data_IF_509931762112
#
_entry.id   IF_509931762112
#
_cell.length_a   1.000
_cell.length_b   1.000
_cell.length_c   1.000
_cell.angle_alpha   90.00
_cell.angle_beta   90.00
_cell.angle_gamma   90.00
#
_symmetry.space_group_name_H-M   'P 1'
#
loop_
_entity.id
_entity.type
_entity.pdbx_description
1 polymer ?
#
# COMPACT_ATOMS: atom_id res chain seq x y z
N UNK A 1 17.00 4.40 1.31
CA UNK A 1 16.27 5.78 1.34
C UNK A 1 17.25 6.97 1.46
N UNK A 2 17.31 7.91 1.39
CA UNK A 2 18.46 8.89 1.56
C UNK A 2 18.07 10.70 2.06
N UNK A 3 18.99 11.44 2.60
CA UNK A 3 18.27 12.78 3.26
C UNK A 3 17.07 13.15 2.79
N UNK A 4 17.63 13.53 1.85
CA UNK A 4 15.99 13.95 0.75
C UNK A 4 14.39 13.77 0.97
N UNK A 5 14.61 12.07 0.96
CA UNK A 5 13.30 11.13 0.86
C UNK A 5 13.36 11.30 2.68
N UNK A 6 14.19 11.41 3.38
CA UNK A 6 13.98 11.33 4.61
C UNK A 6 13.38 12.49 5.77
N UNK A 7 13.99 13.33 4.85
CA UNK A 7 13.34 14.51 5.13
C UNK A 7 11.68 14.73 4.83
N UNK A 8 11.74 14.40 3.62
CA UNK A 8 10.05 14.67 3.51
C UNK A 8 9.30 13.72 3.54
N UNK A 9 9.56 12.90 4.02
CA UNK A 9 8.62 11.29 5.04
C UNK A 9 8.41 12.15 6.09
N UNK A 10 9.40 13.05 7.38
CA UNK A 10 9.28 13.63 8.21
C UNK A 10 8.13 14.79 7.95
N UNK A 11 8.34 15.35 6.76
CA UNK A 11 7.24 16.40 6.69
C UNK A 11 5.97 15.91 6.04
N UNK A 12 5.77 14.60 5.61
CA UNK A 12 4.30 14.58 5.40
C UNK A 12 3.64 14.13 6.70
N UNK A 13 4.75 13.33 7.24
CA UNK A 13 3.63 12.39 8.46
C UNK A 13 3.24 14.10 9.37
N UNK A 14 4.62 14.88 9.72
CA UNK A 14 4.27 15.91 10.58
C UNK A 14 2.74 16.77 10.25
N UNK A 15 2.59 16.61 9.14
CA UNK A 15 1.76 17.71 8.15
C UNK A 15 0.40 16.89 8.22
N UNK A 16 0.18 15.67 8.22
CA UNK A 16 -1.29 15.01 7.88
C UNK A 16 -1.80 14.74 9.06
N UNK A 17 -1.19 13.66 10.50
CA UNK A 17 -1.77 13.32 11.42
C UNK A 17 -1.48 14.30 12.97
N UNK A 18 -2.66 14.20 13.38
CA UNK A 18 -3.04 15.01 14.49
C UNK A 18 -3.56 14.53 15.50
N UNK A 19 -2.76 13.81 16.46
CA UNK A 19 -2.97 13.04 17.61
C UNK A 19 -1.56 11.45 17.97
N UNK A 20 -1.24 11.46 19.31
CA UNK A 20 -0.42 10.32 19.09
C UNK A 20 -0.54 9.35 18.66
N UNK A 21 0.18 9.17 17.65
CA UNK A 21 0.02 8.10 16.44
C UNK A 21 1.47 6.87 16.61
N UNK A 22 1.36 6.13 16.41
CA UNK A 22 2.82 5.17 16.72
C UNK A 22 3.41 5.08 14.95
N UNK A 23 4.56 5.57 14.83
CA UNK A 23 5.03 5.23 13.38
C UNK A 23 6.15 3.66 13.66
N UNK A 24 5.76 3.27 12.60
CA UNK A 24 6.39 2.03 12.41
C UNK A 24 7.26 2.19 11.09
N UNK A 25 8.38 2.04 11.20
CA UNK A 25 9.36 2.16 10.05
C UNK A 25 10.41 0.47 10.08
N UNK A 26 10.54 0.11 8.63
CA UNK A 26 11.30 -1.18 8.35
C UNK A 26 12.31 -0.45 7.74
N UNK A 27 13.85 -0.72 7.84
CA UNK A 27 14.62 -0.19 7.16
C UNK A 27 15.67 -1.17 6.96
N UNK A 28 16.07 -1.03 5.61
CA UNK A 28 17.28 -1.66 5.30
C UNK A 28 18.49 -1.04 5.48
N UNK A 29 19.40 -1.93 5.38
CA UNK A 29 20.98 -1.74 6.07
C UNK A 29 21.78 -0.47 5.20
N UNK A 30 21.42 0.03 4.38
CA UNK A 30 21.83 1.34 4.06
C UNK A 30 21.67 2.32 4.11
N UNK A 31 19.94 2.52 4.50
CA UNK A 31 19.14 3.39 5.47
C UNK A 31 19.46 3.76 6.65
N UNK A 32 20.53 2.68 7.11
CA UNK A 32 20.30 2.84 8.44
C UNK A 32 20.54 4.32 8.82
N UNK A 33 21.65 4.73 8.26
CA UNK A 33 22.70 5.93 8.07
C UNK A 33 21.64 7.42 8.51
N UNK A 34 20.34 6.99 8.11
CA UNK A 34 19.54 8.28 8.21
C UNK A 34 18.18 8.12 9.16
N UNK A 35 18.28 7.06 10.03
CA UNK A 35 17.11 6.60 10.57
C UNK A 35 17.35 7.80 11.88
N UNK A 36 18.46 8.02 12.45
CA UNK A 36 18.68 8.82 13.82
C UNK A 36 17.57 10.22 13.71
N UNK A 37 18.43 10.74 12.44
CA UNK A 37 17.57 12.26 11.57
C UNK A 37 15.94 11.82 11.92
N UNK A 38 15.86 10.59 10.90
CA UNK A 38 14.19 10.54 10.69
C UNK A 38 13.61 10.34 11.87
N UNK A 39 13.90 9.27 12.94
CA UNK A 39 13.36 9.39 13.91
C UNK A 39 13.07 10.39 14.82
N UNK A 40 14.62 11.28 15.32
CA UNK A 40 14.29 12.70 15.96
C UNK A 40 13.07 13.44 15.28
N UNK A 41 13.16 14.00 13.99
CA UNK A 41 12.37 14.56 13.27
C UNK A 41 11.10 14.34 13.61
N UNK A 42 10.83 12.99 13.50
CA UNK A 42 8.99 12.56 13.76
C UNK A 42 9.07 12.75 15.08
N UNK A 43 9.79 12.49 15.55
CA UNK A 43 9.41 12.24 17.22
C UNK A 43 9.06 13.64 17.91
N UNK A 44 9.66 14.83 17.07
CA UNK A 44 9.15 16.52 17.83
C UNK A 44 8.24 16.58 17.20
N UNK A 45 7.29 15.97 16.28
CA UNK A 45 6.21 16.11 15.89
C UNK A 45 4.79 15.40 16.98
N UNK A 46 5.27 14.68 17.95
CA UNK A 46 4.59 14.12 18.61
C UNK A 46 4.54 12.69 18.14
N UNK A 47 4.87 12.04 17.71
CA UNK A 47 4.51 10.85 17.42
C UNK A 47 5.36 9.68 18.25
N UNK A 48 4.69 8.60 18.50
CA UNK A 48 5.66 7.66 18.89
C UNK A 48 6.57 6.51 17.75
N UNK A 49 7.88 6.62 17.78
CA UNK A 49 8.03 5.90 16.33
C UNK A 49 8.98 4.52 17.26
N UNK A 50 8.97 3.68 16.44
CA UNK A 50 9.83 2.06 16.82
C UNK A 50 10.26 1.93 14.94
N UNK A 51 11.65 1.65 15.32
CA UNK A 51 12.01 1.39 13.94
C UNK A 51 12.64 -0.16 14.10
N UNK A 52 12.73 -0.59 13.05
CA UNK A 52 13.09 -2.16 12.57
C UNK A 52 13.99 -2.06 11.51
N UNK A 53 15.02 -2.69 11.93
CA UNK A 53 16.26 -3.07 10.51
C UNK A 53 15.49 -4.18 9.69
N UNK A 54 15.28 -4.20 8.57
CA UNK A 54 15.17 -5.34 7.74
C UNK A 54 15.32 -6.93 8.20
N UNK A 55 14.73 -7.95 8.34
CA UNK A 55 15.46 -8.68 9.00
C UNK A 55 16.70 -9.80 8.29
N UNK A 56 17.64 -9.56 8.67
CA UNK A 56 18.94 -10.25 7.62
C UNK A 56 18.74 -11.70 7.67
N UNK A 57 17.80 -12.66 7.54
CA UNK A 57 18.13 -14.20 7.38
C UNK A 57 16.70 -14.31 7.21
N UNK A 58 15.34 -14.03 7.48
CA UNK A 58 14.15 -14.74 7.42
C UNK A 58 13.41 -14.89 6.11
N UNK A 59 13.92 -13.70 5.30
CA UNK A 59 12.96 -13.77 4.13
C UNK A 59 14.00 -14.15 3.10
N UNK A 60 14.97 -14.29 3.37
CA UNK A 60 16.22 -15.23 2.39
C UNK A 60 15.97 -16.60 2.55
N UNK A 61 15.67 -17.16 3.04
CA UNK A 61 15.06 -18.80 3.14
C UNK A 61 13.85 -19.17 1.95
N UNK A 62 15.09 -18.62 0.63
CA UNK A 62 14.80 -19.72 -0.65
C UNK A 62 15.58 -19.44 -1.49
N UNK A 63 16.95 -20.54 -1.84
CA UNK A 63 18.18 -20.38 -2.60
C UNK A 63 17.65 -20.36 -3.94
N UNK A 64 18.33 -19.42 -4.48
CA UNK A 64 18.55 -18.81 -5.62
C UNK A 64 20.13 -18.39 -5.94
N UNK A 65 20.95 -18.89 -6.81
CA UNK A 65 22.24 -18.79 -6.72
C UNK A 65 22.40 -17.12 -7.26
N UNK A 66 23.26 -16.39 -6.89
CA UNK A 66 23.25 -14.99 -7.72
C UNK A 66 22.63 -15.06 -8.92
N UNK A 67 22.75 -14.05 -9.74
CA UNK A 67 22.33 -13.40 -10.81
C UNK A 67 22.38 -12.12 -11.12
N UNK A 68 23.62 -11.16 -11.79
CA UNK A 68 24.13 -10.16 -12.16
C UNK A 68 22.64 -8.95 -12.41
N UNK A 69 23.35 -7.74 -12.64
CA UNK A 69 22.13 -6.40 -12.36
C UNK A 69 21.26 -6.62 -13.76
N UNK A 70 21.49 -8.10 -14.92
CA UNK A 70 20.64 -8.14 -16.07
C UNK A 70 19.47 -8.85 -16.04
N UNK A 71 19.21 -9.75 -14.89
CA UNK A 71 17.98 -10.74 -14.91
C UNK A 71 16.96 -9.73 -14.18
N UNK A 72 16.80 -8.52 -14.04
CA UNK A 72 15.71 -7.67 -13.34
C UNK A 72 14.11 -7.92 -14.25
N UNK A 73 14.25 -8.76 -15.47
CA UNK A 73 13.13 -8.64 -16.48
C UNK A 73 12.58 -10.21 -16.80
N UNK A 74 12.95 -11.42 -15.65
CA UNK A 74 11.92 -12.75 -15.87
C UNK A 74 11.10 -12.47 -14.94
N UNK A 75 9.87 -13.34 -15.59
CA UNK A 75 8.59 -12.83 -14.67
C UNK A 75 8.97 -13.75 -13.02
N UNK A 76 9.26 -15.00 -12.96
CA UNK A 76 9.56 -15.32 -12.51
C UNK A 76 10.28 -14.37 -11.17
N UNK A 77 11.34 -13.45 -11.19
CA UNK A 77 12.11 -12.97 -10.64
C UNK A 77 10.86 -11.87 -9.99
N UNK A 78 10.38 -11.25 -10.29
CA UNK A 78 9.18 -10.09 -10.14
C UNK A 78 8.07 -11.34 -8.60
N UNK A 79 7.64 -12.23 -9.45
CA UNK A 79 6.91 -12.87 -8.41
C UNK A 79 7.78 -13.14 -6.99
N UNK A 80 9.15 -13.22 -6.89
CA UNK A 80 9.55 -13.34 -5.62
C UNK A 80 9.45 -12.45 -5.19
N UNK A 81 9.84 -11.26 -5.83
CA UNK A 81 10.51 -10.15 -5.15
C UNK A 81 9.20 -9.62 -4.74
N UNK A 82 7.76 -9.81 -5.37
CA UNK A 82 6.39 -9.34 -4.81
C UNK A 82 6.21 -10.11 -3.26
N UNK A 83 7.28 -11.41 -3.36
CA UNK A 83 6.35 -12.33 -2.19
C UNK A 83 7.44 -11.58 -0.93
N UNK A 84 8.66 -11.53 -1.03
CA UNK A 84 9.94 -10.93 -0.06
C UNK A 84 9.12 -9.40 0.51
N UNK A 85 8.47 -8.91 -0.76
CA UNK A 85 7.70 -7.38 -0.46
C UNK A 85 6.48 -7.95 0.71
N UNK A 86 5.83 -9.11 0.36
CA UNK A 86 4.88 -9.18 1.69
C UNK A 86 4.99 -9.60 2.79
N UNK A 87 6.14 -10.24 2.82
CA UNK A 87 6.97 -10.62 3.86
C UNK A 87 6.98 -9.67 4.90
N UNK A 88 7.67 -8.61 4.14
CA UNK A 88 8.18 -7.41 4.63
C UNK A 88 7.07 -6.79 5.30
N UNK A 89 6.21 -6.35 4.41
CA UNK A 89 4.34 -5.68 5.03
C UNK A 89 4.25 -6.66 6.27
N UNK A 90 4.36 -7.90 6.32
CA UNK A 90 3.03 -8.85 7.20
C UNK A 90 4.17 -8.52 8.42
N UNK A 91 5.46 -8.35 8.40
CA UNK A 91 6.23 -8.40 9.17
C UNK A 91 6.01 -6.76 10.24
N UNK A 92 6.21 -6.05 9.39
CA UNK A 92 6.00 -4.47 9.80
C UNK A 92 4.60 -4.09 10.55
N UNK A 93 3.71 -4.96 9.70
CA UNK A 93 2.10 -5.01 10.64
C UNK A 93 1.92 -5.56 11.41
N UNK A 94 2.21 -6.90 11.59
CA UNK A 94 2.47 -7.55 13.16
C UNK A 94 3.30 -6.70 14.31
N UNK A 95 4.34 -6.51 13.43
CA UNK A 95 4.92 -5.06 15.01
C UNK A 95 4.02 -3.81 15.35
N UNK A 96 3.63 -3.51 14.26
CA UNK A 96 2.61 -2.41 14.36
C UNK A 96 1.60 -2.55 15.36
N UNK A 97 0.85 -3.79 15.14
CA UNK A 97 -0.07 -4.01 15.80
C UNK A 97 0.17 -4.64 17.72
N UNK A 98 1.46 -5.16 17.48
CA UNK A 98 1.78 -5.84 18.82
C UNK A 98 2.23 -4.80 19.86
N UNK A 99 2.69 -3.43 19.50
CA UNK A 99 2.95 -1.95 19.69
C UNK A 99 1.96 -1.39 20.44
N UNK A 100 0.80 -1.18 19.77
CA UNK A 100 -0.19 -0.62 20.32
C UNK A 100 -0.69 -0.91 21.85
N UNK A 101 -0.81 -0.36 22.28
CA UNK A 101 -1.63 -0.90 23.44
C UNK A 101 -2.95 -0.88 23.27
N UNK A 102 -3.80 -0.39 22.12
CA UNK A 102 -4.98 -0.08 22.19
C UNK A 102 -5.82 -1.54 22.24
N UNK A 103 -6.30 -1.72 23.13
CA UNK A 103 -7.16 -2.57 22.93
C UNK A 103 -8.58 -2.84 22.60
N UNK A 104 -8.84 -1.70 21.53
CA UNK A 104 -10.29 -1.78 21.08
C UNK A 104 -9.46 -2.31 19.58
N UNK A 105 -10.87 -2.75 18.42
CA UNK A 105 -10.59 -2.45 17.31
C UNK A 105 -10.81 -1.66 16.23
N UNK A 106 -11.16 -0.49 16.85
CA UNK A 106 -11.16 1.35 16.59
C UNK A 106 -10.04 1.79 16.50
N UNK A 107 -10.13 2.24 14.59
CA UNK A 107 -8.94 2.68 14.56
C UNK A 107 -8.42 2.64 13.11
N UNK A 108 -7.41 3.10 12.15
CA UNK A 108 -7.01 2.98 11.19
C UNK A 108 -5.53 2.65 11.31
N UNK A 109 -5.15 1.37 10.17
CA UNK A 109 -3.45 1.23 9.80
C UNK A 109 -3.46 2.24 8.77
N UNK A 110 -2.43 2.73 8.60
CA UNK A 110 -2.00 3.77 7.31
C UNK A 110 -0.69 3.30 6.75
N UNK A 111 -0.63 2.03 5.30
CA UNK A 111 0.44 2.36 4.66
C UNK A 111 0.83 3.51 4.18
N UNK A 112 2.33 3.31 4.11
CA UNK A 112 2.55 4.63 2.93
C UNK A 112 4.20 4.40 2.55
N UNK A 113 4.03 4.24 1.35
CA UNK A 113 5.57 3.98 0.82
C UNK A 113 6.72 5.43 0.95
N UNK A 114 8.01 5.08 1.66
CA UNK A 114 8.79 6.10 2.09
C UNK A 114 9.24 7.38 1.04
N UNK A 115 8.68 7.37 0.03
CA UNK A 115 9.61 8.07 -1.17
C UNK A 115 8.30 8.78 -2.08
N UNK A 116 7.27 8.54 -1.61
CA UNK A 116 6.30 9.61 -2.04
C UNK A 116 6.94 11.39 -2.21
N UNK A 117 6.59 12.08 -2.76
CA UNK A 117 6.78 13.50 -3.69
C UNK A 117 6.10 13.93 -2.81
N UNK A 118 4.68 14.11 -2.59
CA UNK A 118 3.78 15.03 -1.82
C UNK A 118 2.45 14.08 -1.34
N UNK A 119 1.97 14.04 -0.16
CA UNK A 119 0.44 14.00 0.00
C UNK A 119 -0.29 15.76 0.30
N UNK A 120 -1.09 15.96 -0.36
CA UNK A 120 -1.81 16.83 0.14
C UNK A 120 -2.37 17.18 1.97
N UNK A 121 -1.94 18.04 2.25
CA UNK A 121 -2.81 18.14 3.54
C UNK A 121 -4.07 18.01 4.01
N UNK A 122 -4.43 17.52 4.57
CA UNK A 122 -6.13 16.75 4.75
C UNK A 122 -6.48 15.73 4.18
N UNK A 123 -5.39 14.97 3.05
CA UNK A 123 -5.65 13.93 2.79
C UNK A 123 -6.61 12.63 3.27
N UNK A 124 -5.69 12.68 4.63
CA UNK A 124 -6.16 11.34 5.22
C UNK A 124 -7.59 11.27 6.24
N UNK A 125 -7.73 12.48 6.80
CA UNK A 125 -8.82 13.07 7.18
C UNK A 125 -10.58 13.34 6.21
N UNK A 126 -9.91 13.51 4.43
CA UNK A 126 -10.80 13.38 3.27
C UNK A 126 -10.80 11.95 3.22
N UNK A 127 -9.98 10.91 3.09
CA UNK A 127 -10.49 9.53 2.67
C UNK A 127 -11.05 8.89 3.83
N UNK A 128 -10.75 9.17 5.04
CA UNK A 128 -11.64 8.62 6.23
C UNK A 128 -12.79 9.04 5.83
N UNK A 129 -13.12 10.15 6.11
CA UNK A 129 -14.19 10.90 5.98
C UNK A 129 -15.31 9.62 4.38
N UNK A 130 -14.64 9.80 3.56
CA UNK A 130 -14.93 9.60 2.32
C UNK A 130 -15.43 8.37 2.41
N UNK A 131 -14.63 7.12 3.08
CA UNK A 131 -14.75 6.03 3.60
C UNK A 131 -15.95 5.38 4.52
N UNK A 132 -16.33 6.54 4.82
CA UNK A 132 -17.66 6.81 6.19
C UNK A 132 -18.77 7.11 5.97
N UNK A 133 -18.44 8.04 4.14
CA UNK A 133 -20.01 8.63 3.62
C UNK A 133 -20.22 7.22 2.68
N UNK A 134 -19.85 6.22 2.64
CA UNK A 134 -20.87 5.02 2.03
C UNK A 134 -21.75 4.10 2.51
N UNK A 135 -22.55 3.72 1.67
CA UNK A 135 -23.49 2.90 2.69
C UNK A 135 -23.52 1.52 1.95
N UNK A 136 -23.00 -0.43 2.53
CA UNK A 136 -22.21 0.27 3.89
C UNK A 136 -20.93 0.81 3.50
N UNK A 137 -20.33 1.48 4.88
CA UNK A 137 -19.24 1.97 4.90
C UNK A 137 -17.83 1.18 4.12
N UNK A 138 -16.78 1.49 4.21
CA UNK A 138 -15.77 0.71 3.57
C UNK A 138 -14.59 0.35 4.47
N UNK A 139 -13.99 -0.24 4.28
CA UNK A 139 -13.01 -0.81 5.25
C UNK A 139 -11.55 -0.39 5.09
N UNK A 140 -11.27 -0.24 3.26
CA UNK A 140 -10.03 -0.08 3.09
C UNK A 140 -10.45 0.67 1.57
N UNK A 141 -9.83 2.04 2.09
CA UNK A 141 -9.46 3.17 1.08
C UNK A 141 -8.38 3.62 0.53
N UNK A 142 -8.00 3.62 -0.88
CA UNK A 142 -6.59 3.81 -1.37
C UNK A 142 -6.56 5.40 -2.15
N UNK A 143 -6.11 6.15 -2.25
CA UNK A 143 -5.69 7.61 -3.44
C UNK A 143 -5.10 7.10 -4.71
N UNK A 144 -5.34 7.91 -5.59
CA UNK A 144 -4.79 7.72 -6.86
C UNK A 144 -3.35 8.17 -6.84
N UNK A 145 -1.83 7.46 -7.44
CA UNK A 145 -0.73 7.65 -7.17
C UNK A 145 -0.67 8.29 -8.38
N UNK A 146 -0.09 9.87 -8.96
CA UNK A 146 0.71 10.16 -9.91
C UNK A 146 1.92 9.86 -9.93
N UNK A 147 2.24 9.90 -11.40
CA UNK A 147 3.73 10.84 -11.54
C UNK A 147 4.51 11.77 -10.88
N UNK A 148 5.43 12.37 -10.72
CA UNK A 148 6.12 13.41 -10.09
C UNK A 148 5.71 14.21 -10.88
N UNK A 149 5.15 14.88 -12.54
CA UNK A 149 4.30 15.80 -13.59
C UNK A 149 3.06 15.51 -13.05
N UNK A 150 2.31 14.72 -12.46
CA UNK A 150 0.62 14.98 -12.10
C UNK A 150 0.27 14.35 -13.65
N UNK A 151 0.80 14.29 -14.62
CA UNK A 151 0.21 13.64 -15.80
C UNK A 151 0.01 12.68 -16.22
N UNK A 152 0.54 11.50 -14.98
CA UNK A 152 0.12 10.07 -15.94
C UNK A 152 0.05 9.16 -14.28
N UNK A 153 -1.04 7.92 -14.30
CA UNK A 153 -0.96 7.33 -13.08
C UNK A 153 0.25 6.86 -13.27
N UNK A 154 0.67 6.90 -11.84
CA UNK A 154 1.80 5.90 -12.07
C UNK A 154 1.59 4.61 -11.15
N UNK A 155 0.71 4.20 -10.07
CA UNK A 155 0.58 2.97 -9.48
C UNK A 155 -0.68 2.48 -9.94
N UNK A 156 -0.74 1.13 -10.98
CA UNK A 156 -1.56 0.67 -11.78
C UNK A 156 -1.77 -0.36 -10.62
N UNK A 157 -1.54 -0.69 -9.52
CA UNK A 157 -2.55 -1.78 -9.14
C UNK A 157 -3.53 -1.74 -8.08
N UNK A 158 -4.32 -0.59 -8.61
CA UNK A 158 -5.65 -0.62 -8.09
C UNK A 158 -6.42 -0.50 -8.82
N UNK A 159 -7.16 -1.51 -9.16
CA UNK A 159 -8.27 -1.76 -10.33
C UNK A 159 -9.40 -2.79 -9.90
N UNK A 160 -10.25 -3.12 -11.20
CA UNK A 160 -10.87 -3.66 -10.83
C UNK A 160 -11.13 -5.15 -11.82
N UNK A 161 -12.12 -6.02 -11.30
CA UNK A 161 -11.71 -7.06 -12.28
C UNK A 161 -12.69 -6.80 -13.35
N UNK A 162 -11.92 -7.51 -14.86
CA UNK A 162 -13.48 -7.82 -15.49
C UNK A 162 -13.76 -8.73 -15.72
N UNK A 163 -14.25 -9.31 -17.47
CA UNK A 163 -14.70 -10.74 -17.35
C UNK A 163 -13.87 -11.34 -17.95
N UNK A 164 -12.57 -10.88 -18.73
CA UNK A 164 -11.82 -11.17 -19.00
C UNK A 164 -10.26 -12.04 -18.08
N UNK A 165 -10.51 -10.98 -17.52
CA UNK A 165 -9.39 -11.09 -16.15
C UNK A 165 -9.15 -12.09 -15.61
N UNK A 166 -11.27 -12.43 -14.62
CA UNK A 166 -11.48 -13.21 -13.78
C UNK A 166 -11.46 -14.86 -15.04
N UNK A 167 -11.80 -14.68 -16.12
CA UNK A 167 -11.80 -15.89 -16.91
C UNK A 167 -10.17 -16.28 -16.66
N UNK A 168 -9.26 -15.69 -16.99
CA UNK A 168 -7.63 -15.92 -16.90
C UNK A 168 -7.24 -16.28 -15.56
N UNK A 169 -7.51 -15.54 -14.28
CA UNK A 169 -7.80 -16.59 -13.26
C UNK A 169 -8.19 -17.52 -12.60
N UNK A 170 -9.30 -18.06 -13.45
CA UNK A 170 -9.88 -19.50 -13.07
C UNK A 170 -9.17 -20.40 -14.18
N UNK A 171 -8.09 -19.85 -15.10
CA UNK A 171 -7.46 -21.08 -15.99
C UNK A 171 -6.09 -20.78 -15.02
N UNK A 172 -5.98 -20.73 -13.75
CA UNK A 172 -4.75 -20.66 -13.21
C UNK A 172 -3.55 -19.58 -13.60
N UNK A 173 -4.14 -18.36 -14.28
CA UNK A 173 -3.08 -17.16 -14.17
C UNK A 173 -2.10 -16.91 -13.40
N UNK A 174 -1.19 -16.08 -13.10
CA UNK A 174 -0.38 -15.53 -12.45
C UNK A 174 -0.66 -14.00 -12.97
N UNK A 175 -1.73 -13.32 -12.54
CA UNK A 175 -2.25 -11.76 -12.67
C UNK A 175 -1.92 -10.66 -11.57
N UNK A 176 -0.69 -10.42 -11.61
CA UNK A 176 -0.49 -8.87 -10.75
C UNK A 176 0.36 -8.16 -11.56
N UNK A 177 0.57 -6.40 -11.16
CA UNK A 177 1.07 -5.29 -12.71
C UNK A 177 2.48 -5.82 -12.13
N UNK A 178 3.08 -6.20 -13.43
CA UNK A 178 4.99 -6.39 -13.83
C UNK A 178 4.88 -7.96 -14.57
N UNK A 179 3.84 -8.31 -14.27
CA UNK A 179 3.72 -9.92 -15.02
C UNK A 179 2.67 -9.94 -16.07
N UNK A 180 3.26 -9.07 -17.39
CA UNK A 180 2.54 -9.17 -17.97
C UNK A 180 1.07 -8.43 -18.16
N UNK A 181 0.33 -7.99 -18.85
CA UNK A 181 -1.27 -7.61 -19.40
C UNK A 181 -1.90 -8.65 -18.17
N UNK A 182 -2.98 -7.69 -17.40
CA UNK A 182 -3.52 -8.45 -16.83
C UNK A 182 -5.05 -8.26 -17.53
N UNK A 183 -5.64 -7.42 -18.22
CA UNK A 183 -6.94 -7.47 -18.99
C UNK A 183 -7.39 -6.55 -17.95
N UNK A 184 -7.28 -5.88 -16.49
CA UNK A 184 -8.20 -5.24 -15.27
C UNK A 184 -8.01 -4.14 -15.92
N UNK A 185 -9.00 -3.41 -15.50
CA UNK A 185 -9.62 -1.97 -15.43
C UNK A 185 -8.59 -1.08 -14.50
N UNK A 186 -7.83 -0.34 -14.38
CA UNK A 186 -6.83 0.33 -13.74
C UNK A 186 -8.08 1.76 -12.91
N UNK A 187 -7.40 1.97 -11.40
CA UNK A 187 -8.61 2.93 -11.24
C UNK A 187 -8.74 4.38 -11.65
N UNK A 188 -7.27 4.72 -12.22
CA UNK A 188 -7.02 5.15 -13.53
C UNK A 188 -7.99 5.79 -14.20
N UNK A 189 -8.15 5.01 -15.04
CA UNK A 189 -9.26 4.31 -15.99
C UNK A 189 -10.58 4.82 -15.76
N UNK A 190 -11.06 4.30 -14.33
CA UNK A 190 -12.27 5.09 -13.41
C UNK A 190 -12.34 6.43 -13.20
N UNK A 191 -11.86 7.04 -13.46
CA UNK A 191 -11.95 8.78 -13.30
C UNK A 191 -12.94 8.91 -14.44
N UNK A 192 -13.68 8.81 -14.17
CA UNK A 192 -15.07 9.77 -14.80
C UNK A 192 -14.58 11.27 -15.38
N UNK A 193 -13.99 11.00 -16.79
CA UNK A 193 -13.46 12.24 -17.55
C UNK A 193 -12.49 13.06 -16.86
N UNK A 194 -11.48 13.05 -17.47
CA UNK A 194 -10.58 14.51 -17.26
C UNK A 194 -11.23 15.97 -18.13
N UNK A 195 -12.29 15.72 -18.77
CA UNK A 195 -13.13 16.73 -19.05
C UNK A 195 -14.83 16.44 -18.70
N UNK A 196 -14.47 16.35 -17.54
CA UNK A 196 -15.96 16.61 -17.16
C UNK A 196 -17.05 16.49 -17.05
N UNK A 197 -17.78 14.81 -16.97
CA UNK A 197 -18.71 14.47 -16.71
C UNK A 197 -18.40 13.26 -15.44
N UNK A 198 -19.71 13.54 -14.40
CA UNK A 198 -19.98 13.40 -13.17
C UNK A 198 -18.67 12.72 -12.60
N UNK A 199 -18.35 13.12 -11.78
CA UNK A 199 -17.05 12.49 -10.94
C UNK A 199 -17.27 12.20 -9.61
N UNK A 200 -17.19 10.13 -9.78
CA UNK A 200 -17.36 9.24 -8.71
C UNK A 200 -16.16 10.01 -7.65
N UNK A 201 -16.96 9.96 -6.94
CA UNK A 201 -15.76 10.37 -5.40
C UNK A 201 -14.84 9.10 -4.89
N UNK A 202 -15.98 7.81 -5.21
CA UNK A 202 -15.31 6.50 -4.48
C UNK A 202 -15.85 5.28 -5.63
N UNK A 203 -14.96 4.64 -5.73
CA UNK A 203 -15.25 3.73 -6.72
C UNK A 203 -14.96 2.10 -6.00
N UNK A 204 -15.93 0.98 -5.98
CA UNK A 204 -15.28 0.04 -5.53
C UNK A 204 -14.30 -0.44 -5.86
N UNK A 205 -13.12 -1.19 -5.77
CA UNK A 205 -12.06 -1.95 -6.14
C UNK A 205 -12.13 -3.91 -6.17
N UNK A 206 -10.74 -4.36 -6.43
CA UNK A 206 -10.51 -5.27 -6.13
C UNK A 206 -9.14 -6.11 -6.19
N UNK A 207 -8.36 -5.10 -6.16
CA UNK A 207 -6.84 -5.17 -6.25
C UNK A 207 -6.50 -3.87 -5.65
N UNK A 208 -5.40 -3.36 -4.51
CA UNK A 208 -5.51 -2.21 -4.24
C UNK A 208 -3.56 -1.99 -4.53
N UNK A 209 -3.15 -0.54 -4.73
CA UNK A 209 -1.43 -0.52 -4.86
C UNK A 209 -1.27 -0.30 -3.51
N UNK A 210 -0.02 -0.54 -3.38
CA UNK A 210 0.70 0.06 -2.31
C UNK A 210 1.57 1.37 -1.83
N UNK A 211 1.35 2.24 -2.44
CA UNK A 211 1.70 3.39 -2.31
C UNK A 211 1.34 4.22 -1.09
N UNK A 212 0.00 4.27 -0.96
CA UNK A 212 -0.56 4.38 0.15
C UNK A 212 -2.05 3.65 0.43
N UNK A 213 -2.05 2.78 1.72
CA UNK A 213 -3.49 2.29 1.47
C UNK A 213 -4.06 2.80 3.27
N UNK A 214 -5.42 3.07 3.55
CA UNK A 214 -5.73 3.32 4.56
C UNK A 214 -6.89 2.30 4.96
N UNK A 215 -6.97 1.65 5.97
CA UNK A 215 -7.46 0.47 6.18
C UNK A 215 -8.06 0.40 7.82
N UNK A 216 -9.19 -0.21 7.83
CA UNK A 216 -9.91 -0.21 9.16
C UNK A 216 -8.74 -1.06 10.15
N UNK A 217 -8.50 -0.73 11.38
CA UNK A 217 -8.13 -1.67 11.71
C UNK A 217 -8.22 -3.43 11.96
N UNK A 218 -9.60 -3.62 12.17
CA UNK A 218 -10.32 -5.04 12.47
C UNK A 218 -10.25 -5.44 11.00
N UNK A 219 -10.03 -4.77 10.07
CA UNK A 219 -9.32 -5.72 8.89
C UNK A 219 -8.38 -6.87 8.84
N UNK A 220 -7.50 -6.17 9.69
CA UNK A 220 -6.13 -6.78 9.90
C UNK A 220 -6.49 -7.92 11.39
N UNK A 221 -6.98 -7.22 12.43
CA UNK A 221 -6.72 -7.63 13.83
C UNK A 221 -8.20 -8.72 13.58
N UNK A 222 -9.19 -8.71 13.51
CA UNK A 222 -10.42 -9.69 13.72
C UNK A 222 -10.79 -10.41 11.90
N UNK A 223 -10.57 -9.70 10.81
CA UNK A 223 -10.36 -9.93 9.69
C UNK A 223 -9.40 -11.12 9.26
N UNK A 224 -7.82 -11.28 9.98
CA UNK A 224 -6.85 -11.73 9.94
C UNK A 224 -6.31 -11.81 8.17
N UNK A 225 -7.04 -10.57 7.76
CA UNK A 225 -6.68 -10.17 6.31
C UNK A 225 -5.04 -9.42 6.42
N UNK A 226 -4.13 -9.98 5.77
CA UNK A 226 -2.94 -9.56 5.85
C UNK A 226 -2.40 -9.45 3.98
N UNK A 227 -0.85 -9.37 3.55
CA UNK A 227 -0.41 -9.43 2.58
C UNK A 227 -0.01 -10.77 1.27
N UNK A 228 -0.84 -11.51 1.01
CA UNK A 228 -0.63 -12.80 0.81
C UNK A 228 1.13 -13.08 0.44
N UNK A 229 1.10 -13.80 0.58
CA UNK A 229 2.86 -14.18 0.64
C UNK A 229 3.17 -15.39 -0.63
N UNK A 230 1.68 -15.73 -0.49
CA UNK A 230 1.67 -16.61 -2.18
C UNK A 230 0.66 -16.28 -2.83
N UNK A 231 0.54 -16.80 -3.98
CA UNK A 231 -0.66 -16.66 -5.21
C UNK A 231 -1.89 -17.06 -4.06
N UNK A 232 -2.90 -15.47 -4.35
CA UNK A 232 -4.43 -15.56 -4.35
C UNK A 232 -4.96 -15.02 -4.98
N UNK A 233 -5.77 -15.97 -6.19
CA UNK A 233 -6.62 -15.85 -7.23
C UNK A 233 -5.84 -14.39 -8.18
N UNK A 234 -4.36 -15.47 -8.43
CA UNK A 234 -3.41 -14.85 -9.30
C UNK A 234 -2.81 -13.97 -9.08
N UNK A 235 -2.49 -13.14 -7.83
CA UNK A 235 -2.54 -11.79 -7.34
C UNK A 235 -1.49 -12.47 -6.10
N UNK A 236 -0.57 -11.39 -5.76
CA UNK A 236 -0.27 -11.40 -4.59
C UNK A 236 0.41 -9.87 -3.82
N UNK A 237 0.90 -9.69 -2.70
CA UNK A 237 1.08 -8.48 -2.15
C UNK A 237 -0.04 -7.59 -1.61
N UNK A 238 0.13 -6.66 -2.48
CA UNK A 238 -1.12 -5.25 -2.54
C UNK A 238 -2.23 -5.40 -3.06
N UNK A 239 -1.64 -6.26 -4.46
CA UNK A 239 -3.24 -6.74 -4.95
C UNK A 239 -3.68 -8.47 -4.01
N UNK A 240 -3.17 -8.98 -3.92
CA UNK A 240 -3.41 -10.10 -3.27
C UNK A 240 -4.44 -9.61 -2.30
N UNK A 241 -4.20 -8.60 -1.22
CA UNK A 241 -4.28 -7.83 0.13
C UNK A 241 -6.14 -7.26 -0.16
N UNK A 242 -6.37 -6.52 -1.28
CA UNK A 242 -7.61 -6.21 -2.05
C UNK A 242 -8.48 -7.75 -2.10
N UNK A 243 -8.28 -8.33 -2.78
CA UNK A 243 -9.15 -9.46 -3.37
C UNK A 243 -9.20 -10.34 -1.87
N UNK A 244 -8.39 -10.71 -0.92
CA UNK A 244 -8.26 -11.35 -0.14
C UNK A 244 -9.04 -10.64 1.07
N UNK A 245 -9.08 -9.19 1.07
CA UNK A 245 -10.09 -8.38 2.19
C UNK A 245 -11.59 -8.27 1.70
N UNK A 246 -11.83 -8.19 0.30
CA UNK A 246 -13.18 -8.47 -0.52
C UNK A 246 -13.72 -10.38 0.06
N UNK A 247 -12.77 -10.75 -0.34
CA UNK A 247 -13.00 -12.58 -0.29
C UNK A 247 -13.56 -12.65 0.86
N UNK A 248 -13.29 -12.00 2.18
CA UNK A 248 -14.09 -11.94 3.61
C UNK A 248 -14.76 -10.83 3.85
N UNK A 249 -15.10 -10.36 2.69
CA UNK A 249 -16.55 -9.64 3.38
C UNK A 249 -15.88 -8.43 3.32
N UNK A 250 -15.00 -7.62 3.39
CA UNK A 250 -14.81 -6.52 4.01
C UNK A 250 -14.46 -5.58 2.29
N UNK A 251 -15.15 -4.37 2.56
CA UNK A 251 -15.29 -3.29 1.41
C UNK A 251 -13.99 -2.79 1.13
N UNK A 252 -13.59 -3.15 -0.30
CA UNK A 252 -12.29 -2.02 -0.49
C UNK A 252 -12.64 -0.94 -1.77
N UNK A 253 -12.66 0.05 -1.53
CA UNK A 253 -12.79 1.34 -1.84
C UNK A 253 -11.67 2.03 -2.81
N UNK A 254 -11.55 2.73 -3.41
CA UNK A 254 -10.74 3.69 -3.88
C UNK A 254 -10.84 5.06 -4.37
N UNK A 255 -10.74 6.20 -4.04
CA UNK A 255 -10.71 7.65 -4.15
C UNK A 255 -9.83 8.27 -5.76
N UNK A 256 -10.30 7.89 -6.87
CA UNK A 256 -9.47 7.93 -8.21
C UNK A 256 -9.20 9.76 -8.21
N UNK A 257 -9.40 10.81 -7.67
CA UNK A 257 -9.77 11.86 -7.08
C UNK A 257 -8.97 12.64 -6.42
N UNK A 258 -8.58 12.27 -5.52
CA UNK A 258 -7.80 12.01 -4.36
C UNK A 258 -6.54 11.73 -4.63
N UNK A 259 -5.15 12.85 -5.05
CA UNK A 259 -4.08 12.80 -6.05
C UNK A 259 -2.58 12.68 -4.39
N UNK A 260 -2.33 12.07 -4.86
CA UNK A 260 -1.10 11.98 -4.36
C UNK A 260 0.31 11.39 -5.65
N UNK A 261 1.20 11.65 -4.62
CA UNK A 261 2.22 11.79 -6.02
C UNK A 261 3.52 11.36 -5.38
N UNK A 262 4.41 10.24 -6.42
CA UNK A 262 5.68 9.55 -6.96
C UNK A 262 6.90 10.09 -7.01
N UNK A 263 7.89 10.02 -6.50
CA UNK A 263 9.24 10.62 -6.60
C UNK A 263 9.63 9.78 -7.95
#
# INVERSE_FOLDING_TARGET
MNSRRARRLSQILCSHFSSPSSVHLLVDANSFVFVDSLVSSIRSCGFEVAFYQEPPEIYLSSPTQGAEAEARHEPSNQLERRIKIAKARNFLLRKALEATNYLGDEGLVVWMDSDLLSVPVGTLPLLFSMMDSISPPGDVIVPLCTNSDGRGVYDLNSWVSTSESLQRVKNGEVMFEGYGKTGRLHMGDLREGWEGRGVKLIVDLDGVGGTMIVARRHVFTVGGVTFPEELFQGSVETEGFGLLAKHRGYRVVGAPNVLITHA
#
